data_IF_750246080898
#
_entry.id   IF_750246080898
#
_cell.length_a   1.000
_cell.length_b   1.000
_cell.length_c   1.000
_cell.angle_alpha   90.00
_cell.angle_beta   90.00
_cell.angle_gamma   90.00
#
_symmetry.space_group_name_H-M   'P 1'
#
loop_
_entity.id
_entity.type
_entity.pdbx_description
1 polymer ?
#
# COMPACT_ATOMS: atom_id res chain seq x y z
N UNK A 1 28.14 -36.42 7.80
CA UNK A 1 29.59 -34.87 7.89
C UNK A 1 29.74 -34.77 6.15
N UNK A 2 29.34 -33.85 5.25
CA UNK A 2 29.77 -33.40 4.38
C UNK A 2 29.27 -32.34 4.08
N UNK A 3 30.68 -31.20 4.30
CA UNK A 3 30.45 -29.97 3.60
C UNK A 3 31.19 -29.84 2.46
N UNK A 4 30.74 -28.40 1.75
CA UNK A 4 31.14 -27.81 0.88
C UNK A 4 30.59 -28.11 -0.82
N UNK A 5 30.16 -27.29 -1.11
CA UNK A 5 30.52 -26.19 -2.55
C UNK A 5 29.56 -25.14 -2.22
N UNK A 6 30.01 -24.26 -1.66
CA UNK A 6 29.36 -22.54 -1.83
C UNK A 6 29.81 -22.21 -2.94
N UNK A 7 29.37 -21.70 -4.11
CA UNK A 7 29.95 -20.84 -5.00
C UNK A 7 29.59 -19.29 -4.64
N UNK A 8 30.69 -18.83 -4.49
CA UNK A 8 30.40 -17.14 -4.50
C UNK A 8 29.31 -16.38 -5.83
N UNK A 9 28.64 -15.87 -5.89
CA UNK A 9 27.63 -15.31 -6.88
C UNK A 9 28.99 -14.12 -6.76
N UNK A 10 29.37 -13.60 -8.56
CA UNK A 10 29.96 -12.48 -8.56
C UNK A 10 29.49 -10.97 -8.02
N UNK A 11 29.76 -10.71 -7.38
CA UNK A 11 29.83 -9.10 -6.81
C UNK A 11 30.71 -8.15 -7.85
N UNK A 12 30.19 -7.48 -8.03
CA UNK A 12 30.98 -6.04 -8.69
C UNK A 12 30.84 -5.96 -10.10
N UNK A 13 30.18 -5.19 -11.27
CA UNK A 13 30.40 -4.16 -11.13
C UNK A 13 29.56 -2.87 -11.90
N UNK A 14 27.62 -4.21 -12.09
CA UNK A 14 26.45 -3.06 -12.69
C UNK A 14 26.02 -2.59 -11.52
N UNK A 15 26.85 -2.34 -10.67
CA UNK A 15 26.03 -1.82 -9.16
C UNK A 15 25.73 -0.35 -9.38
N UNK A 16 27.00 0.88 -9.36
CA UNK A 16 26.92 1.68 -9.15
C UNK A 16 26.69 2.46 -10.17
N UNK A 17 26.17 2.67 -11.43
CA UNK A 17 25.51 3.56 -12.71
C UNK A 17 24.23 3.60 -12.04
N UNK A 18 23.50 2.15 -12.11
CA UNK A 18 21.82 1.90 -12.19
C UNK A 18 21.59 2.48 -11.01
N UNK A 19 22.90 2.57 -10.01
CA UNK A 19 22.41 3.37 -8.83
C UNK A 19 22.48 4.55 -8.89
N UNK A 20 23.31 5.27 -9.38
CA UNK A 20 23.51 6.57 -9.59
C UNK A 20 22.37 7.03 -10.67
N UNK A 21 21.98 6.43 -11.26
CA UNK A 21 20.51 7.22 -12.40
C UNK A 21 19.31 6.54 -11.46
N UNK A 22 18.92 5.18 -10.32
CA UNK A 22 18.35 5.47 -9.53
C UNK A 22 18.21 6.11 -8.47
N UNK A 23 18.80 6.88 -7.95
CA UNK A 23 19.11 8.20 -7.62
C UNK A 23 18.61 9.34 -8.28
N UNK A 24 18.85 9.45 -9.28
CA UNK A 24 18.47 10.78 -9.89
C UNK A 24 17.09 10.47 -10.68
N UNK A 25 16.85 9.51 -10.71
CA UNK A 25 15.26 9.26 -10.87
C UNK A 25 14.61 9.25 -9.83
N UNK A 26 15.00 8.97 -8.69
CA UNK A 26 14.09 9.11 -7.15
C UNK A 26 14.43 10.63 -7.13
N UNK A 27 15.26 11.27 -7.08
CA UNK A 27 15.30 13.36 -6.98
C UNK A 27 14.64 13.29 -8.13
N UNK A 28 14.32 13.30 -9.36
CA UNK A 28 13.70 13.86 -10.07
C UNK A 28 12.31 13.15 -9.66
N UNK A 29 11.60 12.25 -9.32
CA UNK A 29 10.83 11.78 -8.82
C UNK A 29 10.12 11.97 -7.62
N UNK A 30 11.55 12.46 -6.84
CA UNK A 30 10.83 13.26 -5.25
C UNK A 30 10.59 14.49 -5.78
N UNK A 31 11.32 15.31 -6.44
CA UNK A 31 11.24 16.63 -6.95
C UNK A 31 9.97 16.88 -8.00
N UNK A 32 9.40 15.96 -8.96
CA UNK A 32 8.80 15.90 -9.80
C UNK A 32 7.53 15.64 -8.73
N UNK A 33 7.47 14.83 -7.71
CA UNK A 33 5.82 14.61 -6.93
C UNK A 33 6.08 15.33 -5.79
N UNK A 34 7.19 16.37 -5.56
CA UNK A 34 7.21 17.66 -4.77
C UNK A 34 6.52 19.22 -5.18
N UNK A 35 6.81 19.02 -6.89
CA UNK A 35 6.76 19.70 -7.88
C UNK A 35 4.33 19.40 -8.34
N UNK A 36 4.15 18.38 -8.41
CA UNK A 36 2.98 17.56 -8.57
C UNK A 36 1.94 18.38 -7.35
N UNK A 37 2.33 18.30 -6.14
CA UNK A 37 2.40 18.28 -4.86
C UNK A 37 2.16 19.76 -4.70
N UNK A 38 3.00 20.87 -5.00
CA UNK A 38 3.30 22.52 -5.31
C UNK A 38 2.24 22.63 -6.16
N UNK A 39 1.90 22.41 -7.34
CA UNK A 39 1.26 22.52 -8.32
C UNK A 39 -0.27 21.75 -7.79
N UNK A 40 -0.43 21.29 -7.71
CA UNK A 40 -1.98 20.47 -6.65
C UNK A 40 -2.39 21.48 -5.69
N UNK A 41 -1.24 21.90 -4.86
CA UNK A 41 -1.88 22.90 -4.01
C UNK A 41 -1.80 24.24 -4.21
N UNK A 42 -1.02 25.06 -5.66
CA UNK A 42 -0.75 25.89 -6.17
C UNK A 42 -2.07 26.56 -6.85
N UNK A 43 -3.14 25.38 -7.95
CA UNK A 43 -3.93 25.52 -8.62
C UNK A 43 -5.40 25.16 -7.32
N UNK A 44 -4.92 25.14 -6.01
CA UNK A 44 -5.85 24.98 -4.72
C UNK A 44 -5.26 26.31 -4.09
N UNK A 45 -5.70 27.58 -4.48
CA UNK A 45 -5.50 28.38 -3.74
C UNK A 45 -6.63 28.94 -3.02
N UNK A 46 -6.88 28.15 -1.64
CA UNK A 46 -7.54 28.19 -0.28
C UNK A 46 -7.40 29.08 -0.16
N UNK A 47 -8.63 30.64 0.30
CA UNK A 47 -8.11 31.34 0.75
C UNK A 47 -8.77 31.09 2.17
N UNK A 48 -7.73 31.77 3.25
CA UNK A 48 -7.77 31.38 4.53
C UNK A 48 -9.63 31.28 5.61
N UNK A 49 -10.25 32.09 5.02
CA UNK A 49 -12.01 32.62 4.70
C UNK A 49 -12.46 30.83 4.63
N UNK A 50 -12.17 29.94 3.52
CA UNK A 50 -13.06 28.75 3.28
C UNK A 50 -12.68 28.35 4.20
N UNK A 51 -11.45 27.91 5.58
CA UNK A 51 -11.23 26.82 5.87
C UNK A 51 -12.46 26.75 7.21
N UNK A 52 -13.56 27.22 7.33
CA UNK A 52 -14.14 26.36 8.54
C UNK A 52 -15.54 25.99 7.65
N UNK A 53 -15.32 26.05 6.17
CA UNK A 53 -16.32 25.21 5.20
C UNK A 53 -15.32 24.07 4.88
N UNK A 54 -14.60 23.36 5.21
CA UNK A 54 -14.56 22.13 4.83
C UNK A 54 -15.46 20.74 4.36
N UNK A 55 -16.11 21.38 3.31
CA UNK A 55 -16.74 20.38 2.27
C UNK A 55 -15.67 19.22 1.81
N UNK A 56 -15.61 18.73 1.87
CA UNK A 56 -15.02 17.01 1.11
C UNK A 56 -14.82 17.80 -0.48
N UNK A 57 -13.62 17.55 -0.79
CA UNK A 57 -12.96 17.36 -2.49
C UNK A 57 -14.19 16.72 -3.07
N UNK A 58 -14.80 17.63 -3.96
CA UNK A 58 -16.42 17.26 -4.63
C UNK A 58 -15.66 16.06 -5.88
N UNK A 59 -16.87 14.95 -6.01
CA UNK A 59 -16.01 14.05 -6.90
C UNK A 59 -16.09 14.43 -8.71
N UNK A 60 -16.64 16.16 -8.33
CA UNK A 60 -16.05 16.89 -9.71
C UNK A 60 -14.60 17.17 -10.09
N UNK A 61 -14.14 17.39 -8.79
CA UNK A 61 -12.64 17.43 -9.20
C UNK A 61 -11.69 16.49 -9.05
N UNK A 62 -12.01 15.82 -9.01
CA UNK A 62 -11.15 13.98 -9.15
C UNK A 62 -11.40 13.82 -10.31
N UNK A 63 -12.57 13.76 -10.86
CA UNK A 63 -13.14 13.47 -12.36
C UNK A 63 -12.12 14.90 -13.18
N UNK A 64 -11.93 16.09 -12.67
CA UNK A 64 -11.34 16.69 -13.59
C UNK A 64 -9.54 16.61 -13.85
N UNK A 65 -9.06 15.93 -12.36
CA UNK A 65 -8.19 15.58 -12.61
C UNK A 65 -7.97 14.09 -13.19
N UNK A 66 -8.89 13.21 -13.25
CA UNK A 66 -8.79 12.03 -14.42
C UNK A 66 -8.87 12.91 -15.87
N UNK A 67 -9.61 13.28 -16.36
CA UNK A 67 -9.94 13.85 -17.01
C UNK A 67 -8.58 14.37 -17.83
N UNK A 68 -8.16 15.13 -17.34
CA UNK A 68 -6.39 15.82 -17.69
C UNK A 68 -5.61 14.93 -17.52
N UNK A 69 -5.42 13.63 -16.76
CA UNK A 69 -4.48 12.37 -17.04
C UNK A 69 -4.74 11.62 -17.88
N UNK A 70 -6.14 11.26 -18.92
CA UNK A 70 -6.63 10.19 -19.96
C UNK A 70 -6.17 11.46 -21.16
N UNK A 71 -5.97 12.76 -21.56
CA UNK A 71 -6.37 13.67 -22.82
C UNK A 71 -5.33 13.58 -23.64
N UNK A 72 -4.06 12.69 -23.20
CA UNK A 72 -2.64 13.08 -23.80
C UNK A 72 -2.74 11.82 -24.93
N UNK A 73 -3.72 11.00 -25.33
CA UNK A 73 -3.53 9.89 -26.62
C UNK A 73 -4.30 10.25 -27.93
N UNK A 74 -3.83 11.04 -28.77
CA UNK A 74 -4.78 10.82 -30.24
C UNK A 74 -3.55 9.92 -31.01
N UNK A 75 -4.18 8.58 -31.71
CA UNK A 75 -3.24 7.75 -32.54
C UNK A 75 -2.10 7.95 -33.57
N UNK A 76 -1.18 7.58 -33.74
CA UNK A 76 -0.22 7.29 -34.74
C UNK A 76 0.61 6.64 -35.17
N UNK A 77 0.93 5.82 -35.79
CA UNK A 77 1.62 4.28 -36.26
C UNK A 77 2.40 4.09 -35.66
N UNK A 78 2.58 2.89 -36.39
CA UNK A 78 3.14 1.33 -35.81
C UNK A 78 4.73 1.53 -36.22
N UNK A 79 5.37 1.44 -35.00
CA UNK A 79 6.27 0.62 -34.82
C UNK A 79 6.78 0.02 -33.29
N UNK A 80 7.24 -1.15 -33.06
CA UNK A 80 7.40 -1.96 -31.84
C UNK A 80 8.53 -1.26 -31.53
N UNK A 81 8.30 -0.51 -30.14
CA UNK A 81 9.09 0.21 -29.25
C UNK A 81 8.24 -0.28 -28.11
N UNK A 82 8.90 -0.88 -27.16
CA UNK A 82 8.64 -1.51 -25.91
C UNK A 82 7.90 -0.43 -25.19
N UNK A 83 6.40 -0.70 -25.25
CA UNK A 83 5.50 -0.03 -23.92
C UNK A 83 5.30 -0.28 -22.66
N UNK A 84 6.19 -0.85 -22.25
CA UNK A 84 6.08 -1.37 -20.81
C UNK A 84 6.47 -0.40 -20.12
N UNK A 85 6.63 1.11 -19.47
CA UNK A 85 6.46 1.63 -18.59
C UNK A 85 5.28 1.90 -18.53
N UNK A 86 4.58 2.36 -19.26
CA UNK A 86 2.93 3.00 -19.21
C UNK A 86 2.29 1.64 -18.66
N UNK A 87 1.74 1.00 -19.15
CA UNK A 87 1.00 -0.52 -18.74
C UNK A 87 1.42 -0.22 -17.29
N UNK A 88 2.63 -0.59 -16.86
CA UNK A 88 3.09 -1.14 -15.18
C UNK A 88 2.39 -0.05 -14.11
N UNK A 89 2.48 1.68 -14.66
CA UNK A 89 2.44 2.29 -13.63
C UNK A 89 0.34 2.31 -13.65
N UNK A 90 -0.07 2.38 -15.02
CA UNK A 90 -1.70 2.16 -15.32
C UNK A 90 -1.94 1.03 -14.32
N UNK A 91 -1.51 -0.08 -14.05
CA UNK A 91 -2.33 -0.93 -13.25
C UNK A 91 -1.99 -0.71 -12.06
N UNK A 92 -0.92 0.01 -11.67
CA UNK A 92 -1.05 0.51 -10.20
C UNK A 92 -1.27 1.70 -9.62
N UNK A 93 -1.92 2.50 -10.44
CA UNK A 93 -2.13 3.97 -10.29
C UNK A 93 -3.66 4.09 -9.29
N UNK A 94 -4.27 3.14 -9.16
CA UNK A 94 -5.32 3.29 -8.07
C UNK A 94 -4.67 3.19 -6.41
N UNK A 95 -3.49 2.43 -6.20
CA UNK A 95 -3.09 2.01 -5.55
C UNK A 95 -2.10 3.59 -4.98
N UNK A 96 -1.27 4.34 -5.98
CA UNK A 96 -0.49 5.13 -5.64
C UNK A 96 -0.99 6.66 -5.40
N UNK A 97 -2.23 6.65 -6.52
CA UNK A 97 -3.67 7.26 -5.76
C UNK A 97 -3.89 7.48 -4.25
N UNK A 98 -4.06 6.56 -3.63
CA UNK A 98 -4.70 5.80 -2.22
C UNK A 98 -3.43 6.09 -1.50
N UNK A 99 -1.93 6.05 -1.95
CA UNK A 99 -0.99 6.37 -1.24
C UNK A 99 -0.92 7.73 -0.47
N UNK A 100 -1.32 8.12 -2.28
CA UNK A 100 -0.92 9.93 -1.62
C UNK A 100 -2.30 10.52 -1.44
N UNK A 101 -3.30 10.13 -1.57
CA UNK A 101 -4.48 10.38 -0.89
C UNK A 101 -4.13 10.58 0.60
N UNK A 102 -3.97 9.81 1.38
CA UNK A 102 -3.56 9.18 2.78
C UNK A 102 -2.47 10.45 3.36
N UNK A 103 -0.99 10.23 2.21
CA UNK A 103 -0.43 11.56 2.78
C UNK A 103 -0.30 12.55 2.63
N UNK A 104 -1.43 13.46 1.66
CA UNK A 104 -1.28 15.06 1.60
C UNK A 104 -1.92 15.80 2.83
N UNK A 105 -2.99 14.90 3.42
CA UNK A 105 -3.58 15.71 4.76
C UNK A 105 -2.81 15.58 5.91
N UNK A 106 -1.47 15.02 5.99
CA UNK A 106 -0.85 14.75 7.12
C UNK A 106 0.55 15.85 6.69
N UNK A 107 1.09 16.16 5.44
CA UNK A 107 1.77 16.88 4.94
C UNK A 107 1.32 18.23 5.29
N UNK A 108 -0.09 18.67 4.73
CA UNK A 108 -0.47 19.81 5.10
C UNK A 108 -0.45 20.55 6.30
N UNK A 109 -1.00 19.30 7.16
CA UNK A 109 -0.88 19.92 8.67
C UNK A 109 0.09 20.11 9.06
N UNK A 110 1.46 19.16 8.60
CA UNK A 110 2.86 19.51 8.97
C UNK A 110 2.92 21.11 8.67
N UNK A 111 2.88 21.61 7.45
CA UNK A 111 3.39 22.57 6.72
C UNK A 111 2.43 24.25 7.54
N UNK A 112 1.53 24.04 8.31
CA UNK A 112 0.49 24.52 9.04
C UNK A 112 1.39 25.31 10.54
N UNK A 113 1.78 23.80 11.04
CA UNK A 113 2.14 23.73 12.23
C UNK A 113 3.76 23.07 12.64
N UNK A 114 4.38 22.79 11.65
CA UNK A 114 5.79 22.34 11.90
C UNK A 114 6.86 23.37 11.28
N UNK A 115 7.71 23.43 11.03
CA UNK A 115 9.04 24.01 10.87
C UNK A 115 9.66 23.46 9.21
N UNK A 116 9.78 23.98 8.23
CA UNK A 116 10.27 23.27 6.89
C UNK A 116 10.89 22.46 6.51
N UNK A 117 11.92 22.35 7.89
CA UNK A 117 13.06 20.99 7.88
C UNK A 117 12.26 19.76 8.27
N UNK A 118 11.00 20.51 9.24
CA UNK A 118 10.25 18.96 9.62
C UNK A 118 9.45 18.84 8.41
N UNK A 119 8.54 19.43 7.91
CA UNK A 119 7.93 19.25 6.49
C UNK A 119 8.60 18.03 5.75
N UNK A 120 9.92 18.89 5.61
CA UNK A 120 10.76 17.73 4.52
C UNK A 120 10.91 16.94 5.14
N UNK A 121 11.45 16.88 5.86
CA UNK A 121 11.24 15.16 6.97
C UNK A 121 10.23 14.00 6.48
N UNK A 122 8.91 14.78 7.16
CA UNK A 122 7.86 14.17 7.35
C UNK A 122 7.45 13.49 5.69
N UNK A 123 7.58 14.36 4.62
CA UNK A 123 7.00 14.03 3.31
C UNK A 123 8.14 12.96 2.66
N UNK A 124 9.49 13.03 2.98
CA UNK A 124 10.35 11.96 3.18
C UNK A 124 10.04 10.84 3.44
N UNK A 125 9.69 10.73 4.40
CA UNK A 125 9.19 9.70 5.19
C UNK A 125 7.68 9.09 4.30
N UNK A 126 7.14 9.55 4.57
CA UNK A 126 5.51 8.94 3.46
C UNK A 126 6.47 8.71 2.07
N UNK A 127 6.97 9.18 1.39
CA UNK A 127 7.78 9.20 -0.08
C UNK A 127 8.74 7.50 -0.22
N UNK A 128 9.65 7.44 0.91
CA UNK A 128 10.76 6.35 1.50
C UNK A 128 10.06 5.20 1.54
N UNK A 129 8.43 5.25 2.78
CA UNK A 129 7.47 4.38 2.98
C UNK A 129 6.60 3.55 1.54
N UNK A 130 6.59 4.37 0.92
CA UNK A 130 5.44 4.17 -0.71
C UNK A 130 6.96 3.71 -1.62
N UNK A 131 7.88 4.13 -1.80
CA UNK A 131 8.69 3.86 -2.29
C UNK A 131 9.71 2.59 -2.08
N UNK A 132 9.82 1.76 -0.54
CA UNK A 132 10.09 0.64 -0.36
C UNK A 132 9.29 0.03 -0.48
N UNK A 133 7.57 0.02 -0.17
CA UNK A 133 6.65 -0.89 -0.39
C UNK A 133 6.65 -1.08 -1.35
N UNK A 134 6.71 -0.31 -2.75
CA UNK A 134 6.74 -0.70 -4.06
C UNK A 134 7.64 -1.81 -4.68
N UNK A 135 9.14 -1.30 -4.36
CA UNK A 135 10.09 -2.44 -4.64
C UNK A 135 10.01 -3.94 -3.79
N UNK A 136 9.15 -3.51 -2.26
CA UNK A 136 9.04 -4.76 -1.96
C UNK A 136 8.26 -5.95 -2.85
N UNK A 137 6.96 -5.07 -3.12
CA UNK A 137 6.22 -6.26 -4.09
C UNK A 137 6.17 -6.23 -5.08
N UNK A 138 7.59 -5.57 -5.93
CA UNK A 138 7.48 -6.00 -7.48
C UNK A 138 9.22 -7.40 -6.81
N UNK A 139 9.41 -7.16 -6.22
CA UNK A 139 10.83 -7.75 -5.73
C UNK A 139 10.07 -9.46 -5.26
N UNK A 140 9.19 -9.32 -4.37
CA UNK A 140 9.03 -10.82 -3.72
C UNK A 140 6.91 -10.22 -3.80
N UNK A 141 6.53 -10.67 -5.25
CA UNK A 141 5.24 -10.69 -5.45
C UNK A 141 4.93 -12.01 -4.96
N UNK A 142 3.58 -12.44 -4.40
CA UNK A 142 3.10 -14.20 -4.50
C UNK A 142 2.87 -14.93 -5.45
N UNK A 143 2.76 -13.98 -6.80
CA UNK A 143 1.88 -14.42 -8.25
C UNK A 143 3.18 -13.63 -9.14
N UNK A 144 3.44 -14.23 -10.08
CA UNK A 144 4.66 -14.09 -11.12
C UNK A 144 4.54 -15.06 -12.38
N UNK A 145 4.52 -14.39 -13.66
CA UNK A 145 4.33 -15.43 -14.50
C UNK A 145 5.75 -16.39 -14.38
N UNK A 146 6.93 -15.95 -13.64
CA UNK A 146 7.59 -17.27 -13.37
C UNK A 146 7.21 -18.00 -12.29
N UNK A 147 6.27 -17.76 -11.53
CA UNK A 147 5.67 -18.36 -10.40
C UNK A 147 4.36 -18.41 -10.50
N UNK A 148 3.18 -18.81 -11.25
CA UNK A 148 1.90 -18.84 -11.43
C UNK A 148 1.54 -19.35 -10.05
N UNK A 149 0.16 -19.19 -9.80
CA UNK A 149 -1.16 -20.04 -8.75
C UNK A 149 -0.92 -21.02 -9.22
N UNK A 150 -0.20 -21.71 -8.96
CA UNK A 150 -1.06 -23.57 -8.88
C UNK A 150 -2.10 -23.91 -7.87
N UNK A 151 -2.88 -24.83 -8.80
CA UNK A 151 -3.97 -25.31 -7.75
C UNK A 151 -3.85 -26.12 -6.79
N UNK A 152 -2.87 -27.40 -7.27
CA UNK A 152 -1.92 -28.43 -6.34
C UNK A 152 -1.22 -27.37 -5.03
N UNK A 153 -0.59 -26.57 -5.35
CA UNK A 153 -0.25 -25.70 -3.73
C UNK A 153 -1.14 -24.92 -3.11
N UNK A 154 -2.46 -25.30 -3.20
CA UNK A 154 -4.14 -24.70 -2.40
C UNK A 154 -4.33 -25.71 -1.44
N UNK A 155 -5.11 -24.88 -0.58
CA UNK A 155 -6.03 -26.19 0.39
C UNK A 155 -7.20 -26.64 -0.16
N UNK A 156 -7.42 -26.59 -1.73
CA UNK A 156 -8.81 -26.73 -2.03
C UNK A 156 -8.67 -28.41 -3.00
N UNK A 157 -7.45 -29.04 -2.92
CA UNK A 157 -7.01 -30.05 -3.21
C UNK A 157 -7.14 -31.51 -1.78
N UNK A 158 -7.04 -30.49 -1.08
CA UNK A 158 -7.62 -31.78 0.31
C UNK A 158 -8.33 -32.05 -0.03
N UNK A 159 -8.80 -33.79 0.91
CA UNK A 159 -9.79 -34.74 0.60
C UNK A 159 -10.80 -34.04 1.93
N UNK A 160 -10.66 -32.81 2.54
CA UNK A 160 -11.97 -32.69 3.33
C UNK A 160 -11.87 -31.06 3.63
N UNK A 161 -11.58 -30.17 2.47
CA UNK A 161 -12.03 -28.95 2.37
C UNK A 161 -13.00 -28.68 2.55
N UNK A 162 -13.81 -28.99 2.03
CA UNK A 162 -15.28 -28.76 2.24
C UNK A 162 -15.84 -28.55 4.01
N UNK A 163 -14.99 -29.02 4.85
CA UNK A 163 -15.37 -29.46 5.98
C UNK A 163 -14.43 -28.20 6.94
N UNK A 164 -13.17 -27.48 6.11
CA UNK A 164 -12.49 -26.38 6.95
C UNK A 164 -13.43 -25.00 7.43
N UNK A 165 -13.99 -25.05 8.27
CA UNK A 165 -14.91 -23.78 8.20
C UNK A 165 -13.72 -22.58 8.81
N UNK A 166 -12.47 -22.74 8.81
CA UNK A 166 -11.71 -21.87 8.68
C UNK A 166 -11.51 -20.94 7.22
N UNK A 167 -10.96 -22.57 6.27
CA UNK A 167 -10.59 -21.82 5.61
C UNK A 167 -12.25 -21.20 4.56
N UNK A 168 -13.68 -21.66 4.49
CA UNK A 168 -14.67 -21.08 4.36
C UNK A 168 -14.49 -19.75 4.99
N UNK A 169 -14.43 -19.36 6.24
CA UNK A 169 -14.49 -17.77 6.59
C UNK A 169 -13.61 -17.41 6.05
N UNK A 170 -12.29 -17.84 5.77
CA UNK A 170 -11.15 -17.12 5.49
C UNK A 170 -11.77 -16.73 3.49
N UNK A 171 -12.35 -17.35 2.75
CA UNK A 171 -12.32 -17.16 1.28
C UNK A 171 -13.57 -16.07 1.59
N UNK A 172 -14.15 -17.03 2.43
CA UNK A 172 -15.74 -15.46 2.44
C UNK A 172 -14.90 -14.20 2.81
N UNK A 173 -14.13 -13.90 3.79
CA UNK A 173 -13.34 -12.81 4.22
C UNK A 173 -12.54 -12.18 3.38
N UNK A 174 -12.01 -12.45 2.31
CA UNK A 174 -11.50 -12.07 1.09
C UNK A 174 -11.93 -11.35 0.01
N UNK A 175 -12.78 -12.35 -0.01
CA UNK A 175 -14.25 -11.81 -1.17
C UNK A 175 -14.59 -10.40 -0.58
N UNK A 176 -15.19 -10.57 0.82
CA UNK A 176 -15.73 -9.37 1.23
C UNK A 176 -14.97 -8.15 1.31
N UNK A 177 -13.46 -8.56 1.82
CA UNK A 177 -12.63 -7.31 1.84
C UNK A 177 -12.40 -7.24 0.52
N UNK A 178 -12.10 -7.46 -0.57
CA UNK A 178 -11.86 -7.09 -1.88
C UNK A 178 -9.86 -7.66 -1.77
N UNK A 179 -9.70 -8.64 -0.80
CA UNK A 179 -8.58 -9.40 -0.77
C UNK A 179 -7.61 -8.53 0.17
N UNK A 180 -8.09 -7.73 0.73
CA UNK A 180 -7.42 -7.05 1.55
C UNK A 180 -7.17 -8.33 3.36
N UNK A 181 -6.49 -8.92 3.21
CA UNK A 181 -6.20 -10.02 3.77
C UNK A 181 -5.15 -9.92 4.53
N UNK A 182 -5.22 -10.28 6.11
CA UNK A 182 -3.65 -10.41 7.01
C UNK A 182 -4.03 -11.96 7.80
N UNK A 183 -3.23 -12.76 7.29
CA UNK A 183 -2.92 -14.40 7.66
C UNK A 183 -2.10 -14.12 8.73
N UNK A 184 -1.94 -14.61 9.67
CA UNK A 184 -1.28 -14.99 10.96
C UNK A 184 -1.19 -16.07 11.84
N UNK A 185 -0.20 -17.00 11.43
CA UNK A 185 0.38 -18.39 12.15
C UNK A 185 1.31 -18.54 12.14
N UNK A 186 1.94 -19.70 13.07
CA UNK A 186 3.51 -20.61 13.42
C UNK A 186 3.20 -21.15 12.45
N UNK A 187 2.32 -22.48 11.93
CA UNK A 187 2.76 -23.07 10.64
C UNK A 187 2.65 -22.42 9.40
N UNK A 188 4.13 -22.22 9.42
CA UNK A 188 4.31 -21.98 7.91
C UNK A 188 3.98 -22.76 6.57
N UNK A 189 4.08 -24.15 6.31
CA UNK A 189 3.14 -24.61 5.58
C UNK A 189 2.00 -24.50 5.41
N UNK A 190 0.88 -24.64 6.53
CA UNK A 190 -0.29 -24.70 6.28
C UNK A 190 -0.12 -23.33 5.83
N UNK A 191 0.14 -21.88 6.40
CA UNK A 191 -0.14 -20.40 5.92
C UNK A 191 0.56 -20.48 4.47
N UNK A 192 1.39 -20.91 3.98
CA UNK A 192 1.82 -21.18 2.70
C UNK A 192 0.66 -21.57 2.11
N UNK A 193 0.03 -22.69 1.92
CA UNK A 193 -0.95 -23.31 1.27
C UNK A 193 -2.02 -22.64 1.51
N UNK A 194 -2.75 -22.11 2.57
CA UNK A 194 -3.56 -20.72 2.62
C UNK A 194 -3.32 -19.89 1.91
N UNK A 195 -2.60 -18.93 1.76
CA UNK A 195 -1.94 -17.77 1.54
C UNK A 195 -2.24 -18.19 -0.85
N UNK A 196 -1.77 -19.24 -0.96
CA UNK A 196 -1.98 -19.34 -2.20
C UNK A 196 -3.37 -19.71 -2.68
N UNK A 197 -4.44 -20.45 -1.65
CA UNK A 197 -6.07 -20.35 -1.35
C UNK A 197 -6.28 -18.90 -1.97
N UNK A 198 -6.45 -18.47 -0.92
CA UNK A 198 -6.99 -16.96 -0.78
C UNK A 198 -6.42 -16.55 -1.79
N UNK A 199 -5.32 -16.43 -2.51
CA UNK A 199 -5.27 -15.48 -4.19
C UNK A 199 -5.62 -15.80 -4.95
N UNK A 200 -5.96 -17.19 -4.79
CA UNK A 200 -7.30 -17.42 -6.45
C UNK A 200 -8.07 -16.61 -6.22
N UNK A 201 -9.00 -15.67 -5.05
CA UNK A 201 -9.80 -15.36 -4.92
C UNK A 201 -9.50 -13.49 -5.07
N UNK A 202 -8.45 -13.66 -5.33
CA UNK A 202 -8.37 -11.88 -5.69
C UNK A 202 -7.96 -11.70 -7.39
N UNK A 203 -8.76 -10.69 -7.67
CA UNK A 203 -8.63 -10.87 -9.19
C UNK A 203 -6.89 -10.67 -9.66
N UNK A 204 -6.84 -10.96 -10.76
CA UNK A 204 -5.74 -10.83 -11.09
C UNK A 204 -4.72 -9.13 -11.75
N UNK A 205 -5.78 -8.76 -11.86
CA UNK A 205 -5.45 -7.26 -11.50
C UNK A 205 -4.56 -6.45 -10.46
N UNK A 206 -5.05 -7.07 -9.35
CA UNK A 206 -4.99 -7.27 -7.64
C UNK A 206 -3.83 -7.90 -7.47
N UNK A 207 -3.74 -9.33 -7.86
CA UNK A 207 -2.65 -9.28 -6.94
C UNK A 207 -1.23 -9.39 -7.54
N UNK A 208 -0.92 -8.68 -8.09
CA UNK A 208 0.44 -7.95 -7.79
C UNK A 208 0.66 -6.92 -6.25
N UNK A 209 -0.80 -7.14 -5.89
CA UNK A 209 -0.89 -6.17 -4.44
C UNK A 209 -0.74 -7.60 -3.34
N UNK A 210 -0.33 -9.03 -4.10
CA UNK A 210 0.08 -9.75 -2.49
C UNK A 210 1.42 -10.08 -2.64
N UNK A 211 1.25 -10.48 -1.67
CA UNK A 211 3.26 -10.16 -0.77
C UNK A 211 3.26 -11.81 -0.77
N UNK A 212 4.59 -12.42 -1.02
CA UNK A 212 4.94 -13.33 0.02
C UNK A 212 4.65 -13.52 1.58
N UNK A 213 4.73 -14.44 2.08
CA UNK A 213 5.17 -14.57 3.53
C UNK A 213 6.31 -14.23 4.07
N UNK A 214 6.04 -13.07 4.77
CA UNK A 214 6.86 -12.60 6.35
C UNK A 214 8.22 -11.66 5.55
N UNK A 215 7.92 -11.40 4.26
CA UNK A 215 8.54 -10.30 3.52
C UNK A 215 8.24 -8.92 3.91
N UNK A 216 7.41 -8.38 4.51
CA UNK A 216 7.10 -7.28 4.81
C UNK A 216 6.10 -6.73 6.28
N UNK A 217 6.49 -5.95 6.80
CA UNK A 217 5.60 -5.50 8.27
C UNK A 217 4.23 -5.52 7.66
N UNK A 218 3.16 -5.14 8.29
CA UNK A 218 1.93 -4.83 7.89
C UNK A 218 1.77 -3.95 7.36
N UNK A 219 1.02 -3.91 5.92
CA UNK A 219 0.70 -2.55 5.09
C UNK A 219 -0.32 -2.32 5.17
N UNK A 220 -1.49 -1.39 5.24
CA UNK A 220 -3.00 -0.99 4.90
C UNK A 220 -2.88 -0.68 3.72
N UNK A 221 -2.27 -1.18 2.60
CA UNK A 221 -2.40 -0.83 1.23
C UNK A 221 -2.09 -2.02 0.23
N UNK A 222 -1.77 -3.51 1.14
CA UNK A 222 -1.13 -4.87 0.67
C UNK A 222 -2.50 -5.39 0.69
N UNK A 223 -2.78 -5.92 -0.27
CA UNK A 223 -4.37 -6.81 -0.20
C UNK A 223 -3.79 -7.66 0.64
N UNK A 224 -3.04 -8.98 0.05
CA UNK A 224 -3.26 -10.15 0.44
C UNK A 224 -1.74 -10.36 1.06
N UNK A 225 -1.50 -10.65 3.17
CA UNK A 225 0.19 -10.46 3.38
C UNK A 225 -0.35 -11.16 4.68
N UNK A 226 1.36 -11.73 4.54
CA UNK A 226 1.26 -12.85 5.87
C UNK A 226 2.15 -12.00 6.99
N UNK A 227 1.93 -11.97 7.87
CA UNK A 227 3.03 -11.22 9.12
C UNK A 227 2.57 -12.14 10.60
N UNK A 228 3.59 -11.68 11.05
CA UNK A 228 4.57 -12.50 12.05
C UNK A 228 2.98 -12.17 13.94
N UNK A 229 2.84 -12.80 14.67
CA UNK A 229 1.97 -12.34 15.64
C UNK A 229 2.26 -11.28 16.34
N UNK A 230 3.52 -11.21 16.81
CA UNK A 230 4.07 -10.16 17.02
C UNK A 230 3.05 -8.63 16.19
N UNK A 231 2.80 -8.50 15.13
CA UNK A 231 2.09 -7.68 14.37
C UNK A 231 0.57 -7.28 14.58
N UNK A 232 0.35 -7.89 15.20
CA UNK A 232 -1.21 -8.35 15.29
C UNK A 232 -1.97 -7.08 15.93
N UNK A 233 -0.83 -6.36 17.11
CA UNK A 233 -1.68 -4.96 17.95
C UNK A 233 -1.25 -3.66 16.72
N UNK A 234 -0.72 -3.78 16.02
CA UNK A 234 -0.23 -2.60 14.63
C UNK A 234 -1.18 -3.11 14.09
N UNK A 235 -1.78 -4.29 13.26
CA UNK A 235 -2.51 -4.38 12.59
C UNK A 235 -3.96 -4.16 13.06
N UNK A 236 -4.56 -4.60 14.39
CA UNK A 236 -5.64 -3.75 14.61
C UNK A 236 -5.66 -2.35 14.94
N UNK A 237 -4.50 -1.39 15.33
CA UNK A 237 -4.38 0.01 14.92
C UNK A 237 -4.46 0.34 13.99
N UNK A 238 -3.64 0.00 13.03
CA UNK A 238 -3.94 0.63 11.37
C UNK A 238 -4.61 0.05 10.56
N UNK A 239 -5.39 -0.93 10.98
CA UNK A 239 -6.26 -1.85 9.77
C UNK A 239 -7.24 -1.02 9.37
N UNK A 240 -7.75 0.00 10.70
CA UNK A 240 -8.61 0.96 9.83
C UNK A 240 -8.19 2.41 8.91
N UNK A 241 -7.34 2.00 8.77
CA UNK A 241 -6.70 3.26 7.62
C UNK A 241 -7.31 2.70 6.31
N UNK A 242 -6.78 1.17 6.15
CA UNK A 242 -6.96 0.66 4.75
C UNK A 242 -7.85 1.46 4.27
N UNK A 243 -7.78 1.62 2.42
CA UNK A 243 -9.19 1.89 1.59
C UNK A 243 -10.34 1.04 1.81
N UNK A 244 -10.47 -0.03 2.36
CA UNK A 244 -11.20 -1.37 2.14
C UNK A 244 -11.46 -2.59 3.86
N UNK A 245 -12.23 -2.54 4.02
CA UNK A 245 -12.45 -3.65 4.86
C UNK A 245 -11.19 -4.66 4.99
N UNK A 246 -10.76 -4.92 6.49
CA UNK A 246 -9.91 -6.12 6.31
C UNK A 246 -10.50 -7.50 6.89
N UNK A 247 -9.85 -8.10 6.65
CA UNK A 247 -10.17 -9.72 6.97
C UNK A 247 -8.41 -10.20 7.73
N UNK A 248 -8.65 -10.58 8.91
CA UNK A 248 -7.75 -11.11 9.18
C UNK A 248 -7.87 -12.87 10.42
N UNK A 249 -7.21 -13.45 9.76
CA UNK A 249 -7.06 -14.64 9.90
C UNK A 249 -5.68 -15.46 10.40
N UNK A 250 -6.20 -15.47 11.88
CA UNK A 250 -5.43 -16.19 12.60
C UNK A 250 -5.55 -17.43 12.74
N UNK A 251 -4.46 -18.00 12.02
CA UNK A 251 -4.43 -19.69 11.79
C UNK A 251 -4.15 -20.34 13.71
N UNK A 252 -3.91 -20.29 13.88
CA UNK A 252 -3.28 -20.76 15.28
C UNK A 252 -4.20 -20.74 16.20
N UNK A 253 -5.24 -19.79 16.47
CA UNK A 253 -6.50 -19.33 17.31
C UNK A 253 -7.72 -20.12 16.25
N UNK A 254 -7.50 -20.26 14.94
CA UNK A 254 -8.90 -20.98 13.94
C UNK A 254 -9.70 -20.06 14.51
N UNK A 255 -9.19 -18.24 14.31
CA UNK A 255 -10.41 -17.50 13.74
C UNK A 255 -10.38 -16.43 12.79
N UNK A 256 -11.69 -16.45 12.15
CA UNK A 256 -11.41 -15.15 11.36
C UNK A 256 -12.11 -14.32 11.66
N UNK A 257 -11.82 -12.73 11.62
CA UNK A 257 -11.76 -11.63 12.06
C UNK A 257 -12.15 -10.65 10.82
N UNK A 258 -13.18 -10.13 10.84
CA UNK A 258 -13.94 -9.12 9.75
C UNK A 258 -13.62 -7.78 10.33
N UNK A 259 -13.32 -7.16 10.09
CA UNK A 259 -13.34 -5.33 10.14
C UNK A 259 -14.92 -5.04 9.79
N UNK A 260 -15.36 -4.39 10.07
CA UNK A 260 -16.95 -3.55 9.83
C UNK A 260 -17.22 -3.18 7.91
N UNK A 261 -18.41 -3.73 7.70
CA UNK A 261 -18.62 -3.50 6.08
C UNK A 261 -18.30 -1.80 5.79
N UNK A 262 -17.80 -2.11 4.62
CA UNK A 262 -17.50 -0.88 3.93
C UNK A 262 -18.43 0.57 4.22
N UNK A 263 -19.32 1.01 4.58
CA UNK A 263 -19.91 2.06 4.45
C UNK A 263 -19.73 2.51 5.82
N UNK A 264 -19.65 1.77 6.93
CA UNK A 264 -19.07 1.68 8.54
C UNK A 264 -17.53 1.96 8.66
N UNK A 265 -16.55 0.58 7.42
CA UNK A 265 -15.23 1.52 7.93
C UNK A 265 -14.36 2.96 7.40
N UNK A 266 -15.44 2.97 6.40
CA UNK A 266 -14.72 4.66 5.81
C UNK A 266 -15.00 6.08 7.02
N UNK A 267 -15.94 5.74 7.61
CA UNK A 267 -16.46 6.77 8.38
C UNK A 267 -15.54 6.34 9.61
N UNK A 268 -14.76 5.21 9.57
CA UNK A 268 -14.00 4.78 10.76
C UNK A 268 -12.39 5.14 10.40
N UNK A 269 -12.14 5.02 8.99
CA UNK A 269 -11.09 5.72 8.39
C UNK A 269 -10.64 7.37 8.53
N UNK A 270 -12.18 7.80 8.19
CA UNK A 270 -11.96 9.27 8.01
C UNK A 270 -11.65 9.98 9.49
N UNK A 271 -12.72 8.92 10.93
CA UNK A 271 -12.09 9.24 12.24
C UNK A 271 -10.55 9.24 12.48
N UNK A 272 -9.89 7.97 12.11
CA UNK A 272 -8.26 8.12 12.69
C UNK A 272 -7.11 8.46 11.11
N UNK A 273 -8.06 8.99 10.37
CA UNK A 273 -7.16 10.41 9.47
C UNK A 273 -7.23 11.52 10.36
N UNK A 274 -8.34 11.90 10.62
CA UNK A 274 -8.48 13.21 11.78
C UNK A 274 -7.68 12.97 12.68
N UNK A 275 -7.99 12.22 13.56
CA UNK A 275 -6.67 11.87 14.77
C UNK A 275 -5.62 12.03 14.46
N UNK A 276 -4.85 11.35 13.23
CA UNK A 276 -3.47 11.80 13.01
C UNK A 276 -3.47 12.65 12.78
N UNK A 277 -4.11 13.83 11.85
CA UNK A 277 -3.86 15.09 11.58
C UNK A 277 -4.08 16.01 12.83
N UNK A 278 -5.17 15.71 13.58
CA UNK A 278 -5.03 16.53 15.05
C UNK A 278 -3.62 16.53 15.62
N UNK A 279 -3.12 14.86 15.61
CA UNK A 279 -1.79 15.04 16.61
C UNK A 279 -1.00 15.54 16.29
N UNK A 280 -0.32 16.00 14.52
CA UNK A 280 0.29 17.05 13.98
C UNK A 280 0.26 18.19 14.81
N UNK A 281 -1.10 18.92 14.33
CA UNK A 281 -1.75 20.25 14.58
C UNK A 281 -1.24 20.42 15.90
N UNK A 282 -1.40 19.75 16.92
CA UNK A 282 -1.65 19.95 18.61
C UNK A 282 0.11 19.28 19.02
N UNK A 283 1.11 18.71 18.23
CA UNK A 283 2.00 19.07 18.36
C UNK A 283 3.15 20.63 18.48
N UNK A 284 2.44 21.13 17.51
CA UNK A 284 3.27 22.73 17.30
C UNK A 284 2.86 23.41 18.84
N UNK A 285 1.17 23.26 19.47
CA UNK A 285 0.50 23.73 20.60
C UNK A 285 1.28 23.98 21.61
N UNK A 286 2.30 22.52 21.89
CA UNK A 286 3.03 22.31 23.03
C UNK A 286 4.26 22.90 23.01
N UNK A 287 4.89 23.36 21.42
CA UNK A 287 6.30 23.64 21.49
C UNK A 287 6.22 25.37 21.26
N UNK A 288 5.46 25.89 21.37
CA UNK A 288 5.91 26.85 21.78
C UNK A 288 6.36 27.34 23.42
N UNK A 289 7.43 28.06 23.29
CA UNK A 289 7.67 28.45 25.03
C UNK A 289 6.79 29.30 25.28
N UNK A 290 6.35 28.74 26.68
CA UNK A 290 5.90 29.76 27.85
C UNK A 290 6.76 31.02 27.91
N UNK A 291 6.26 32.40 26.94
CA UNK A 291 6.66 33.37 27.53
C UNK A 291 6.49 33.73 28.94
N UNK A 292 7.85 33.63 30.11
CA UNK A 292 7.70 34.29 31.41
C UNK A 292 7.75 35.50 31.40
#
# INVERSE_FOLDING_TARGET
MCWNRYRPYPAREVSDHVYDELKKILILAGAFFFITIVCVMSKLQVRPADIWHLRLVSPADIQHLRARLTCGYTAGSTDSVVAVPQEWYLDRQSFFESAVLDAVPKIKASMLAEDWDDVIVRANAELTRLIHLVTVLDRHPLVSDARPLLVKNTLLTGKRCHRDKVLCKAISGVLQSQGFCVIIGSDTLYVSRLLHTLALFVPDELRWCCLRMYRHKFSPYVRLQVVHRYELPYVMQCGALSSWPICVVDVDRATVCMSPPYSRHRVLKQRADVQRIGIVLDSSERCKPVTL
#
